data_IF_727483496054
#
_entry.id   IF_727483496054
#
_cell.length_a   1.000
_cell.length_b   1.000
_cell.length_c   1.000
_cell.angle_alpha   90.00
_cell.angle_beta   90.00
_cell.angle_gamma   90.00
#
_symmetry.space_group_name_H-M   'P 1'
#
loop_
_entity.id
_entity.type
_entity.pdbx_description
1 polymer ?
#
# COMPACT_ATOMS: atom_id res chain seq x y z
N UNK A 1 21.68 6.17 -5.50
CA UNK A 1 20.85 6.45 -4.78
C UNK A 1 19.81 6.06 -6.40
N UNK A 2 19.85 6.46 -7.75
CA UNK A 2 19.08 6.16 -8.96
C UNK A 2 18.82 4.32 -8.64
N UNK A 3 20.08 3.30 -8.58
CA UNK A 3 19.17 2.27 -8.78
C UNK A 3 18.65 1.63 -7.58
N UNK A 4 18.39 2.10 -6.28
CA UNK A 4 17.30 1.35 -5.30
C UNK A 4 15.75 1.97 -5.69
N UNK A 5 15.63 3.04 -6.64
CA UNK A 5 14.91 3.69 -6.78
C UNK A 5 14.12 3.00 -7.91
N UNK A 6 14.75 2.72 -8.61
CA UNK A 6 14.61 2.20 -10.09
C UNK A 6 13.56 0.22 -9.55
N UNK A 7 14.37 -0.23 -8.76
CA UNK A 7 14.06 -1.22 -7.52
C UNK A 7 13.00 -1.45 -7.44
N UNK A 8 12.40 -0.09 -7.13
CA UNK A 8 11.13 -0.34 -6.16
C UNK A 8 10.01 0.08 -6.73
N UNK A 9 10.27 0.79 -7.95
CA UNK A 9 9.13 2.16 -8.94
C UNK A 9 9.37 1.33 -10.05
N UNK A 10 7.94 0.60 -10.68
CA UNK A 10 8.26 -0.31 -11.94
C UNK A 10 8.41 0.90 -13.08
N UNK A 11 9.35 0.62 -13.57
CA UNK A 11 9.01 1.00 -15.15
C UNK A 11 9.16 -0.03 -16.31
N UNK A 12 8.75 0.72 -17.42
CA UNK A 12 8.51 0.47 -18.48
C UNK A 12 10.11 0.68 -19.54
N UNK A 13 9.77 -0.02 -19.88
CA UNK A 13 11.30 0.04 -21.48
C UNK A 13 10.94 1.90 -21.93
N UNK A 14 11.57 2.20 -21.97
CA UNK A 14 11.57 3.73 -22.19
C UNK A 14 11.43 4.96 -21.23
N UNK A 15 11.84 4.46 -19.58
CA UNK A 15 11.81 5.11 -18.77
C UNK A 15 10.06 5.77 -18.10
N UNK A 16 9.17 5.11 -18.75
CA UNK A 16 7.75 5.41 -18.29
C UNK A 16 7.31 4.42 -17.32
N UNK A 17 6.58 5.02 -16.06
CA UNK A 17 6.43 4.29 -15.20
C UNK A 17 5.06 3.38 -15.45
N UNK A 18 5.15 2.09 -15.39
CA UNK A 18 4.08 1.30 -15.05
C UNK A 18 3.15 0.98 -14.18
N UNK A 19 2.06 2.33 -14.64
CA UNK A 19 1.05 2.26 -13.25
C UNK A 19 0.45 0.87 -13.10
N UNK A 20 -0.24 -0.05 -13.49
CA UNK A 20 -0.66 -1.53 -13.06
C UNK A 20 0.28 -1.66 -11.98
N UNK A 21 1.54 -2.45 -12.91
CA UNK A 21 2.66 -2.61 -11.87
C UNK A 21 2.89 -1.99 -10.61
N UNK A 22 2.75 -0.82 -10.38
CA UNK A 22 2.82 0.11 -9.43
C UNK A 22 1.77 0.16 -8.58
N UNK A 23 0.63 -0.20 -8.99
CA UNK A 23 -0.94 -0.01 -8.56
C UNK A 23 -0.20 -1.65 -7.37
N UNK A 24 -0.37 -2.60 -8.22
CA UNK A 24 0.10 -4.00 -7.67
C UNK A 24 1.01 -3.98 -6.77
N UNK A 25 1.92 -3.73 -7.01
CA UNK A 25 3.35 -3.46 -5.78
C UNK A 25 2.70 -3.10 -4.61
N UNK A 26 2.01 -1.90 -4.79
CA UNK A 26 1.40 -1.35 -3.65
C UNK A 26 0.46 -1.65 -2.96
N UNK A 27 -0.44 -2.26 -3.67
CA UNK A 27 -1.39 -3.64 -2.91
C UNK A 27 -0.80 -4.29 -1.95
N UNK A 28 0.15 -5.02 -2.89
CA UNK A 28 1.48 -6.53 -2.45
C UNK A 28 1.94 -6.11 -0.94
N UNK A 29 2.15 -5.06 -0.97
CA UNK A 29 3.56 -4.26 0.03
C UNK A 29 2.41 -4.02 1.58
N UNK A 30 1.13 -3.44 1.18
CA UNK A 30 0.17 -2.52 2.10
C UNK A 30 -0.33 -4.02 2.84
N UNK A 31 -0.84 -5.00 1.90
CA UNK A 31 -1.41 -6.30 2.38
C UNK A 31 -0.50 -7.12 3.20
N UNK A 32 0.71 -6.94 2.95
CA UNK A 32 1.84 -8.00 3.20
C UNK A 32 2.41 -6.98 4.80
N UNK A 33 2.10 -5.73 4.65
CA UNK A 33 2.41 -5.55 6.40
C UNK A 33 1.67 -5.29 7.24
N UNK A 34 -0.03 -5.28 6.69
CA UNK A 34 -1.19 -5.66 7.37
C UNK A 34 -0.88 -7.28 7.83
N UNK A 35 -0.57 -7.98 7.51
CA UNK A 35 -0.68 -9.67 7.80
C UNK A 35 0.71 -9.51 8.87
N UNK A 36 1.45 -8.96 8.55
CA UNK A 36 2.44 -8.65 9.31
C UNK A 36 2.02 -8.14 11.05
N UNK A 37 1.89 -6.69 10.67
CA UNK A 37 0.60 -6.36 11.89
C UNK A 37 0.30 -7.06 13.05
N UNK A 38 -0.90 -7.76 11.88
CA UNK A 38 -1.66 -8.68 12.45
C UNK A 38 -1.15 -9.85 13.29
N UNK A 39 -0.16 -10.36 12.69
CA UNK A 39 0.56 -11.50 13.30
C UNK A 39 1.58 -11.25 14.97
N UNK A 40 1.65 -9.98 14.99
CA UNK A 40 2.26 -9.32 16.08
C UNK A 40 1.32 -8.92 17.01
N UNK A 41 0.18 -8.80 16.83
CA UNK A 41 -0.91 -8.86 17.77
C UNK A 41 -1.62 -7.29 17.40
N UNK A 42 -1.03 -6.58 16.54
CA UNK A 42 -1.43 -5.54 16.12
C UNK A 42 -2.67 -5.84 15.07
N UNK A 43 -3.83 -5.85 16.00
CA UNK A 43 -5.32 -6.50 15.62
C UNK A 43 -6.03 -6.05 16.42
N UNK A 44 -7.58 -5.85 16.15
CA UNK A 44 -8.39 -5.44 17.40
C UNK A 44 -8.71 -6.68 18.15
N UNK A 45 -8.20 -7.63 18.21
CA UNK A 45 -8.30 -8.47 19.44
C UNK A 45 -7.25 -7.86 20.59
N UNK A 46 -5.85 -7.42 20.05
CA UNK A 46 -4.48 -7.89 20.95
C UNK A 46 -3.84 -5.94 21.14
N UNK A 47 -4.37 -4.85 20.42
CA UNK A 47 -4.86 -3.67 20.93
C UNK A 47 -5.79 -3.02 20.78
N UNK A 48 -5.94 -1.65 21.63
CA UNK A 48 -6.86 -1.11 21.51
C UNK A 48 -7.70 -0.25 19.84
N UNK A 49 -8.13 -0.05 19.46
CA UNK A 49 -8.76 0.24 18.54
C UNK A 49 -7.97 1.75 18.02
N UNK A 50 -7.27 2.33 19.11
CA UNK A 50 -6.88 3.71 18.64
C UNK A 50 -5.63 3.33 18.54
N UNK A 51 -4.49 2.44 18.89
CA UNK A 51 -3.09 2.24 18.43
C UNK A 51 -3.39 1.58 17.28
N UNK A 52 -4.25 0.32 16.98
CA UNK A 52 -4.00 -0.23 15.80
C UNK A 52 -4.03 1.03 14.32
N UNK A 53 -5.24 1.46 14.50
CA UNK A 53 -5.39 2.92 13.46
C UNK A 53 -4.43 3.82 13.33
N UNK A 54 -3.70 4.13 14.66
CA UNK A 54 -2.68 4.86 14.46
C UNK A 54 -1.36 4.00 13.40
N UNK A 55 -1.30 3.03 13.53
CA UNK A 55 -0.29 2.16 12.75
C UNK A 55 -1.06 1.61 11.70
N UNK A 56 -2.46 1.40 11.19
CA UNK A 56 -2.45 1.39 9.93
C UNK A 56 -2.27 2.76 9.07
N UNK A 57 -2.97 4.21 9.82
CA UNK A 57 -2.41 5.52 8.84
C UNK A 57 -1.24 5.56 9.07
N UNK A 58 0.05 5.30 10.00
CA UNK A 58 1.50 5.96 9.79
C UNK A 58 2.35 4.81 8.82
N UNK A 59 1.70 3.65 8.71
CA UNK A 59 2.70 2.17 8.28
C UNK A 59 1.75 1.59 6.78
N UNK A 60 0.64 1.79 6.67
CA UNK A 60 -0.05 0.73 5.82
C UNK A 60 -0.28 1.72 4.63
N UNK A 61 -0.99 2.83 5.02
CA UNK A 61 -1.78 4.01 3.99
C UNK A 61 -0.92 4.62 3.30
N UNK A 62 0.66 4.93 3.85
CA UNK A 62 1.52 5.64 3.01
C UNK A 62 2.02 4.57 1.72
N UNK A 63 1.65 2.82 1.95
CA UNK A 63 2.44 2.39 1.00
C UNK A 63 1.16 2.46 -0.30
N UNK A 64 0.19 2.78 -0.06
CA UNK A 64 -1.09 3.24 -1.06
C UNK A 64 -1.01 4.36 -1.77
N UNK A 65 -1.06 5.22 -0.70
CA UNK A 65 -1.18 7.02 -1.02
C UNK A 65 0.44 7.52 -2.19
N UNK A 66 1.57 7.09 -1.79
CA UNK A 66 2.45 7.34 -2.81
C UNK A 66 2.42 6.99 -4.23
N UNK A 67 1.68 5.46 -4.21
CA UNK A 67 1.53 5.31 -5.81
C UNK A 67 0.89 6.13 -6.64
N UNK A 68 -0.16 6.87 -5.72
CA UNK A 68 -1.21 7.94 -6.18
C UNK A 68 -0.23 9.58 -6.06
N UNK A 69 0.44 9.74 -5.74
CA UNK A 69 1.12 11.27 -5.54
C UNK A 69 2.33 10.85 -6.69
N UNK A 70 2.64 9.91 -7.49
CA UNK A 70 3.97 9.77 -8.18
C UNK A 70 3.29 9.52 -10.03
N UNK A 71 2.42 9.05 -10.01
CA UNK A 71 1.56 8.75 -11.14
C UNK A 71 0.00 8.90 -11.06
N UNK A 72 0.10 9.43 -12.71
CA UNK A 72 -1.82 9.50 -12.99
C UNK A 72 -2.63 8.20 -12.92
N UNK A 73 -2.93 8.18 -11.78
CA UNK A 73 -4.13 6.92 -11.65
C UNK A 73 -5.48 6.72 -12.79
N UNK A 74 -5.14 5.98 -13.57
CA UNK A 74 -7.30 6.28 -14.11
C UNK A 74 -7.74 5.61 -12.97
N UNK A 75 -9.22 5.63 -13.39
CA UNK A 75 -10.22 5.59 -12.26
C UNK A 75 -10.55 3.91 -12.06
N UNK A 76 -10.17 3.10 -12.63
CA UNK A 76 -10.50 1.41 -12.43
C UNK A 76 -8.95 0.95 -11.86
N UNK A 77 -7.62 1.75 -11.43
CA UNK A 77 -6.72 1.49 -10.84
C UNK A 77 -7.06 2.25 -9.38
N UNK A 78 -7.33 3.70 -9.24
CA UNK A 78 -7.92 4.28 -7.76
C UNK A 78 -8.90 3.10 -7.07
N UNK A 79 -10.18 2.30 -8.31
CA UNK A 79 -10.92 1.61 -7.85
C UNK A 79 -10.25 0.75 -6.93
N UNK A 80 -9.21 -0.30 -7.58
CA UNK A 80 -8.61 -1.07 -7.27
C UNK A 80 -7.61 -0.85 -5.82
N UNK A 81 -7.30 0.62 -5.72
CA UNK A 81 -6.27 0.59 -4.63
C UNK A 81 -7.26 1.05 -3.43
N UNK A 82 -8.57 1.05 -3.14
CA UNK A 82 -9.68 1.77 -2.49
C UNK A 82 -10.31 0.53 -2.10
N UNK A 83 -10.13 -0.37 -2.84
CA UNK A 83 -10.91 -1.63 -2.73
C UNK A 83 -10.19 -2.83 -1.96
N UNK A 84 -8.36 -2.45 -1.81
CA UNK A 84 -7.52 -3.34 -1.38
C UNK A 84 -7.09 -2.31 0.13
N UNK A 85 -7.47 -0.78 0.18
CA UNK A 85 -7.58 0.06 1.39
C UNK A 85 -8.90 -0.51 2.30
N UNK A 86 -10.06 -1.01 1.68
CA UNK A 86 -11.28 -1.41 2.20
C UNK A 86 -10.42 -2.82 2.97
N UNK A 87 -10.11 -3.89 2.23
CA UNK A 87 -9.55 -4.96 2.69
C UNK A 87 -8.65 -4.69 3.89
N UNK A 88 -7.49 -4.16 3.64
CA UNK A 88 -6.88 -4.09 5.19
C UNK A 88 -7.71 -3.29 6.15
N UNK A 89 -8.75 -2.51 6.08
CA UNK A 89 -9.73 -1.84 7.09
C UNK A 89 -10.40 -2.89 7.80
N UNK A 90 -10.96 -3.44 6.94
CA UNK A 90 -11.56 -4.71 7.80
C UNK A 90 -10.98 -5.77 8.44
N UNK A 91 -9.20 -5.64 8.55
CA UNK A 91 -8.64 -6.53 9.41
C UNK A 91 -8.33 -5.80 10.17
N UNK A 92 -8.82 -4.71 10.94
CA UNK A 92 -9.08 -3.57 11.74
C UNK A 92 -10.14 -4.30 13.05
#
# INVERSE_FOLDING_TARGET
>A
MADLLRKRIPFKPGDHLDPEKLVQSNIFKAMSTINVLSSIGVNPSGFSKLLYSRFYAQIVRPQTEYGIAINYLIYTQLKTLEEAQDKCIRKI
#
